data_IF_477358162347
#
_entry.id   IF_477358162347
#
_cell.length_a   1.000
_cell.length_b   1.000
_cell.length_c   1.000
_cell.angle_alpha   90.00
_cell.angle_beta   90.00
_cell.angle_gamma   90.00
#
_symmetry.space_group_name_H-M   'P 1'
#
loop_
_entity.id
_entity.type
_entity.pdbx_description
1 polymer ?
#
# COMPACT_ATOMS: atom_id res chain seq x y z
N UNK A 1 -72.68 -28.65 -27.81
CA UNK A 1 -73.86 -28.29 -28.96
C UNK A 1 -74.07 -26.76 -28.41
N UNK A 2 -74.41 -25.88 -29.70
CA UNK A 2 -74.80 -26.16 -31.12
C UNK A 2 -73.76 -24.68 -32.21
N UNK A 3 -73.44 -24.68 -33.23
CA UNK A 3 -74.84 -24.61 -34.09
C UNK A 3 -72.96 -25.01 -35.22
N UNK A 4 -72.37 -26.11 -35.82
CA UNK A 4 -72.29 -26.43 -36.97
C UNK A 4 -73.16 -26.84 -37.84
N UNK A 5 -74.00 -25.65 -39.00
CA UNK A 5 -74.59 -25.77 -40.19
C UNK A 5 -75.99 -26.09 -39.38
N UNK A 6 -76.98 -25.87 -38.01
CA UNK A 6 -77.89 -25.79 -37.94
C UNK A 6 -78.98 -24.55 -38.39
N UNK A 7 -80.06 -24.80 -38.70
CA UNK A 7 -81.01 -23.89 -39.20
C UNK A 7 -82.09 -23.40 -38.43
N UNK A 8 -81.94 -22.36 -37.78
CA UNK A 8 -82.76 -22.05 -36.44
C UNK A 8 -84.34 -20.79 -37.18
N UNK A 9 -85.12 -22.05 -37.28
CA UNK A 9 -86.40 -21.21 -37.19
C UNK A 9 -87.49 -20.25 -36.22
N UNK A 10 -87.02 -19.68 -36.33
CA UNK A 10 -87.68 -18.68 -35.40
C UNK A 10 -89.53 -18.06 -35.33
N UNK A 11 -90.60 -17.88 -35.25
CA UNK A 11 -91.71 -17.40 -35.16
C UNK A 11 -92.23 -16.98 -34.73
N UNK A 12 -92.76 -15.85 -34.72
CA UNK A 12 -93.69 -14.96 -33.63
C UNK A 12 -95.44 -14.47 -34.51
N UNK A 13 -95.74 -14.29 -33.32
CA UNK A 13 -97.40 -14.38 -33.33
C UNK A 13 -97.47 -12.77 -34.27
N UNK A 14 -96.56 -11.73 -34.45
CA UNK A 14 -96.36 -10.25 -35.16
C UNK A 14 -95.53 -10.18 -35.91
N UNK A 15 -95.92 -9.24 -37.13
CA UNK A 15 -94.77 -9.31 -38.10
C UNK A 15 -94.05 -8.26 -37.74
N UNK A 16 -94.21 -7.32 -36.78
CA UNK A 16 -93.35 -6.36 -35.94
C UNK A 16 -92.55 -7.23 -35.09
N UNK A 17 -92.43 -8.24 -34.46
CA UNK A 17 -91.86 -9.00 -33.60
C UNK A 17 -90.59 -9.31 -34.32
N UNK A 18 -91.12 -10.17 -35.48
CA UNK A 18 -89.70 -10.95 -35.98
C UNK A 18 -88.86 -9.50 -36.47
N UNK A 19 -89.24 -8.31 -36.85
CA UNK A 19 -88.42 -7.47 -37.34
C UNK A 19 -87.49 -6.80 -36.16
N UNK A 20 -88.14 -6.33 -34.87
CA UNK A 20 -87.68 -6.37 -33.82
C UNK A 20 -86.60 -7.18 -33.15
N UNK A 21 -87.15 -8.89 -33.70
CA UNK A 21 -85.81 -9.83 -32.99
C UNK A 21 -85.15 -9.57 -34.36
N UNK A 22 -84.74 -9.09 -35.02
CA UNK A 22 -84.02 -9.26 -36.44
C UNK A 22 -83.12 -7.85 -36.28
N UNK A 23 -83.66 -7.04 -35.28
CA UNK A 23 -82.64 -5.74 -34.91
C UNK A 23 -82.04 -5.96 -33.78
N UNK A 24 -82.57 -6.87 -33.03
CA UNK A 24 -81.60 -7.11 -31.90
C UNK A 24 -80.56 -7.83 -31.98
N UNK A 25 -80.17 -8.95 -33.13
CA UNK A 25 -79.12 -9.57 -33.69
C UNK A 25 -77.96 -8.72 -33.80
N UNK A 26 -76.75 -9.40 -33.48
CA UNK A 26 -75.42 -7.98 -34.00
C UNK A 26 -75.65 -8.48 -35.53
N UNK A 27 -75.15 -6.61 -35.45
CA UNK A 27 -74.65 -6.58 -37.59
C UNK A 27 -74.54 -7.12 -38.09
N UNK A 28 -73.33 -8.16 -37.68
CA UNK A 28 -72.85 -8.91 -38.41
C UNK A 28 -74.00 -10.56 -39.07
N UNK A 29 -74.86 -10.44 -38.62
CA UNK A 29 -75.62 -11.62 -38.62
C UNK A 29 -76.69 -11.49 -39.18
N UNK A 30 -77.78 -10.10 -38.99
CA UNK A 30 -78.53 -9.39 -39.64
C UNK A 30 -78.55 -9.56 -40.75
N UNK A 31 -77.95 -9.60 -41.51
CA UNK A 31 -77.48 -10.15 -43.08
C UNK A 31 -77.89 -11.10 -43.95
N UNK A 32 -77.91 -12.27 -42.78
CA UNK A 32 -77.85 -13.58 -42.69
C UNK A 32 -79.75 -14.00 -42.94
N UNK A 33 -80.11 -13.00 -41.94
CA UNK A 33 -81.63 -13.36 -42.02
C UNK A 33 -82.52 -13.50 -43.06
N UNK A 34 -83.15 -14.24 -42.82
CA UNK A 34 -84.68 -14.25 -43.93
C UNK A 34 -86.04 -14.20 -43.46
N UNK A 35 -86.78 -13.42 -43.66
CA UNK A 35 -88.26 -13.32 -43.27
C UNK A 35 -89.21 -14.09 -44.87
N UNK A 36 -89.44 -14.74 -43.87
CA UNK A 36 -90.44 -15.64 -45.28
C UNK A 36 -92.25 -15.15 -44.76
N UNK A 37 -92.62 -14.30 -45.40
CA UNK A 37 -94.18 -14.69 -45.26
C UNK A 37 -94.78 -14.38 -46.52
N UNK A 38 -95.53 -15.25 -46.61
CA UNK A 38 -95.95 -15.97 -47.78
C UNK A 38 -96.51 -14.81 -49.46
N UNK A 39 -96.22 -15.39 -50.46
CA UNK A 39 -96.56 -14.68 -51.53
C UNK A 39 -95.95 -13.32 -51.69
N UNK A 40 -95.70 -12.65 -51.02
CA UNK A 40 -95.37 -11.10 -51.27
C UNK A 40 -94.41 -10.42 -51.78
N UNK A 41 -94.41 -9.71 -52.00
CA UNK A 41 -92.80 -9.17 -53.21
C UNK A 41 -91.77 -8.27 -52.22
N UNK A 42 -92.11 -8.28 -51.16
CA UNK A 42 -91.36 -7.72 -49.93
C UNK A 42 -90.22 -8.83 -49.20
N UNK A 43 -90.91 -9.42 -49.67
CA UNK A 43 -90.31 -11.13 -49.04
C UNK A 43 -88.95 -11.78 -49.55
N UNK A 44 -89.07 -11.59 -51.01
CA UNK A 44 -88.20 -11.89 -52.02
C UNK A 44 -87.18 -10.90 -51.92
N UNK A 45 -87.64 -9.37 -52.02
CA UNK A 45 -86.70 -8.48 -51.98
C UNK A 45 -85.50 -8.77 -50.65
N UNK A 46 -85.99 -9.10 -49.66
CA UNK A 46 -85.05 -9.32 -48.40
C UNK A 46 -84.70 -10.25 -48.82
N UNK A 47 -85.13 -11.43 -49.08
CA UNK A 47 -84.31 -12.84 -49.27
C UNK A 47 -82.99 -12.78 -50.19
N UNK A 48 -83.46 -11.65 -51.73
CA UNK A 48 -82.27 -11.33 -52.76
C UNK A 48 -81.14 -10.51 -52.29
N UNK A 49 -81.38 -9.33 -51.29
CA UNK A 49 -80.43 -8.58 -50.41
C UNK A 49 -79.55 -9.66 -49.55
N UNK A 50 -80.35 -10.47 -48.78
CA UNK A 50 -79.27 -11.29 -47.86
C UNK A 50 -78.56 -11.86 -48.46
N UNK A 51 -79.24 -12.62 -50.04
CA UNK A 51 -78.16 -13.41 -50.98
C UNK A 51 -76.78 -12.91 -51.08
N UNK A 52 -77.23 -11.56 -51.89
CA UNK A 52 -76.52 -10.98 -52.14
C UNK A 52 -75.19 -10.30 -51.26
N UNK A 53 -75.79 -9.56 -50.36
CA UNK A 53 -75.05 -9.74 -49.26
C UNK A 53 -73.98 -10.89 -49.07
N UNK A 54 -74.68 -11.57 -48.79
CA UNK A 54 -73.56 -13.46 -48.63
C UNK A 54 -72.64 -13.62 -49.84
N UNK A 55 -73.51 -13.49 -50.69
CA UNK A 55 -72.30 -13.28 -52.24
C UNK A 55 -71.36 -12.54 -52.07
N UNK A 56 -71.13 -11.07 -51.99
CA UNK A 56 -70.51 -10.00 -51.77
C UNK A 56 -69.35 -10.09 -50.99
N UNK A 57 -69.96 -10.33 -49.43
CA UNK A 57 -68.97 -11.08 -48.22
C UNK A 57 -68.03 -12.48 -48.65
N UNK A 58 -68.62 -13.23 -49.17
CA UNK A 58 -68.15 -14.66 -49.76
C UNK A 58 -66.74 -13.78 -50.72
N UNK A 59 -67.25 -13.44 -51.85
CA UNK A 59 -66.24 -12.67 -52.91
C UNK A 59 -65.40 -12.19 -52.27
N UNK A 60 -65.68 -11.40 -51.23
CA UNK A 60 -64.65 -10.52 -51.02
C UNK A 60 -63.89 -11.28 -49.69
N UNK A 61 -64.01 -12.41 -49.40
CA UNK A 61 -63.49 -13.28 -47.94
C UNK A 61 -61.87 -13.16 -48.41
N UNK A 62 -60.86 -12.62 -48.36
CA UNK A 62 -59.40 -13.64 -48.60
C UNK A 62 -59.25 -14.64 -47.46
N UNK A 63 -59.46 -15.57 -47.69
CA UNK A 63 -59.26 -16.31 -47.00
C UNK A 63 -57.28 -16.78 -46.26
N UNK A 64 -56.83 -15.91 -47.09
CA UNK A 64 -55.17 -16.09 -46.92
C UNK A 64 -55.09 -15.06 -46.43
N UNK A 65 -55.44 -13.78 -46.34
CA UNK A 65 -55.29 -12.78 -45.44
C UNK A 65 -55.94 -12.85 -43.99
N UNK A 66 -57.21 -13.73 -44.09
CA UNK A 66 -56.93 -13.86 -42.39
C UNK A 66 -55.93 -14.76 -41.99
N UNK A 67 -55.79 -16.03 -42.52
CA UNK A 67 -54.74 -16.97 -42.02
C UNK A 67 -53.38 -16.35 -41.47
N UNK A 68 -52.92 -15.63 -42.60
CA UNK A 68 -51.73 -14.89 -42.10
C UNK A 68 -52.11 -13.69 -40.94
N UNK A 69 -53.17 -12.99 -40.47
CA UNK A 69 -53.60 -12.36 -39.18
C UNK A 69 -53.44 -13.35 -38.20
N UNK A 70 -54.13 -14.49 -38.37
CA UNK A 70 -53.86 -15.40 -37.06
C UNK A 70 -52.90 -16.20 -36.70
N UNK A 71 -52.19 -16.32 -37.44
CA UNK A 71 -51.12 -16.63 -37.62
C UNK A 71 -49.63 -15.55 -37.21
N UNK A 72 -49.97 -14.45 -37.08
CA UNK A 72 -49.22 -13.01 -37.12
C UNK A 72 -49.18 -13.01 -35.41
N UNK A 73 -50.79 -13.39 -34.99
CA UNK A 73 -51.13 -13.36 -33.73
C UNK A 73 -51.32 -14.35 -33.11
N UNK A 74 -50.45 -15.46 -33.60
CA UNK A 74 -50.06 -16.48 -32.97
C UNK A 74 -48.68 -16.46 -32.55
N UNK A 75 -47.84 -15.79 -33.33
CA UNK A 75 -46.54 -15.59 -33.34
C UNK A 75 -46.32 -14.71 -31.92
N UNK A 76 -46.99 -13.46 -32.17
CA UNK A 76 -47.21 -12.48 -31.17
C UNK A 76 -47.37 -13.15 -29.58
N UNK A 77 -48.46 -13.87 -29.36
CA UNK A 77 -48.62 -14.73 -28.10
C UNK A 77 -47.78 -15.58 -27.54
N UNK A 78 -46.87 -16.37 -28.71
CA UNK A 78 -45.72 -17.27 -28.48
C UNK A 78 -44.04 -16.52 -27.71
N UNK A 79 -44.27 -14.89 -28.76
CA UNK A 79 -43.02 -14.32 -28.44
C UNK A 79 -43.50 -13.64 -26.96
N UNK A 80 -44.80 -13.37 -26.33
CA UNK A 80 -44.56 -12.58 -25.51
C UNK A 80 -44.87 -13.57 -24.13
N UNK A 81 -45.43 -15.07 -24.30
CA UNK A 81 -45.17 -15.69 -23.41
C UNK A 81 -43.74 -16.34 -22.85
N UNK A 82 -42.67 -16.20 -24.48
CA UNK A 82 -41.49 -16.60 -23.81
C UNK A 82 -40.45 -15.48 -23.46
N UNK A 83 -40.82 -14.56 -23.28
CA UNK A 83 -40.69 -12.96 -22.48
C UNK A 83 -40.80 -13.43 -21.65
N UNK A 84 -42.31 -13.58 -20.98
CA UNK A 84 -42.67 -13.61 -19.57
C UNK A 84 -42.34 -14.85 -18.87
N UNK A 85 -41.75 -15.83 -19.46
CA UNK A 85 -41.28 -17.19 -18.74
C UNK A 85 -40.00 -16.97 -18.61
N UNK A 86 -38.93 -16.02 -19.10
CA UNK A 86 -38.12 -15.75 -19.22
C UNK A 86 -37.93 -14.94 -17.72
N UNK A 87 -38.28 -13.66 -17.80
CA UNK A 87 -38.61 -12.90 -16.47
C UNK A 87 -38.86 -14.08 -15.35
N UNK A 88 -40.24 -15.20 -15.38
CA UNK A 88 -40.13 -15.88 -13.89
C UNK A 88 -38.91 -16.32 -13.95
N UNK A 89 -38.36 -16.76 -14.97
CA UNK A 89 -36.93 -18.12 -14.41
C UNK A 89 -35.72 -16.58 -13.86
N UNK A 90 -35.91 -15.87 -14.52
CA UNK A 90 -34.62 -14.97 -13.45
C UNK A 90 -35.16 -14.64 -12.34
N UNK A 91 -36.48 -14.24 -11.62
CA UNK A 91 -36.78 -13.95 -10.64
C UNK A 91 -37.01 -15.43 -9.95
N UNK A 92 -36.98 -16.62 -10.29
CA UNK A 92 -36.60 -17.79 -9.50
C UNK A 92 -35.43 -18.07 -9.68
N UNK A 93 -34.73 -17.42 -9.85
CA UNK A 93 -32.93 -18.04 -9.92
C UNK A 93 -32.59 -18.36 -7.97
N UNK A 94 -32.12 -19.09 -7.68
CA UNK A 94 -32.11 -19.00 -6.06
C UNK A 94 -30.77 -18.10 -6.25
N UNK A 95 -30.41 -17.44 -4.83
CA UNK A 95 -29.28 -16.80 -4.82
C UNK A 95 -28.88 -16.97 -3.21
N UNK A 96 -27.51 -17.85 -3.22
CA UNK A 96 -26.84 -18.47 -1.91
C UNK A 96 -25.51 -17.59 -2.01
N UNK A 97 -26.23 -16.28 -1.38
CA UNK A 97 -24.98 -15.27 -0.40
C UNK A 97 -25.36 -15.95 1.27
N UNK A 98 -24.42 -15.41 2.09
CA UNK A 98 -23.93 -15.87 3.57
C UNK A 98 -25.30 -14.96 4.15
N UNK A 99 -25.45 -13.71 3.77
CA UNK A 99 -26.44 -12.52 4.25
C UNK A 99 -28.32 -13.34 3.94
N UNK A 100 -28.13 -13.02 2.51
CA UNK A 100 -29.12 -12.99 1.49
C UNK A 100 -29.59 -14.45 0.84
N UNK A 101 -30.56 -15.38 1.50
CA UNK A 101 -30.50 -16.15 0.81
C UNK A 101 -31.67 -16.41 0.46
N UNK A 102 -32.08 -17.34 -0.49
CA UNK A 102 -33.56 -17.40 -1.52
C UNK A 102 -33.92 -17.75 -2.55
N UNK A 103 -35.12 -16.99 -2.98
CA UNK A 103 -35.37 -16.92 -4.92
C UNK A 103 -34.75 -15.40 -4.93
N UNK A 104 -34.37 -15.06 -5.84
CA UNK A 104 -34.14 -13.40 -6.66
C UNK A 104 -35.19 -12.66 -5.93
N UNK A 105 -36.70 -13.04 -5.77
CA UNK A 105 -37.42 -11.67 -5.64
C UNK A 105 -37.53 -11.77 -4.18
N UNK A 106 -37.23 -12.72 -3.71
CA UNK A 106 -37.52 -12.37 -2.18
C UNK A 106 -36.05 -11.65 -1.81
N UNK A 107 -35.09 -11.58 -2.18
CA UNK A 107 -33.63 -11.36 -2.07
C UNK A 107 -33.54 -9.81 -2.21
N UNK A 108 -34.71 -9.56 -3.15
CA UNK A 108 -34.84 -8.08 -3.73
C UNK A 108 -35.82 -7.14 -2.96
N UNK A 109 -36.43 -8.08 -2.54
CA UNK A 109 -37.96 -7.52 -1.82
C UNK A 109 -37.00 -7.06 -0.52
N UNK A 110 -36.20 -7.78 0.32
CA UNK A 110 -35.40 -7.84 1.73
C UNK A 110 -34.00 -6.65 1.36
N UNK A 111 -33.69 -6.58 0.30
CA UNK A 111 -32.37 -5.92 -0.42
C UNK A 111 -33.36 -4.62 -0.24
N UNK A 112 -34.41 -3.89 -0.55
CA UNK A 112 -35.34 -2.69 -0.74
C UNK A 112 -35.66 -2.62 0.63
N UNK A 113 -36.00 -3.29 1.59
CA UNK A 113 -36.21 -3.47 2.98
C UNK A 113 -35.06 -2.33 3.64
N UNK A 114 -33.66 -3.27 3.18
CA UNK A 114 -32.31 -3.14 4.07
C UNK A 114 -31.97 -1.63 3.41
N UNK A 115 -32.46 -0.97 2.35
CA UNK A 115 -31.64 0.05 1.50
C UNK A 115 -31.68 1.16 2.67
N UNK A 116 -32.96 1.11 3.68
CA UNK A 116 -32.98 2.50 4.75
C UNK A 116 -31.71 2.49 5.13
N UNK A 117 -31.12 1.13 5.65
CA UNK A 117 -29.99 1.09 7.02
C UNK A 117 -28.91 0.95 5.86
N UNK A 118 -29.04 1.30 4.44
CA UNK A 118 -27.39 1.07 3.90
C UNK A 118 -27.48 2.97 3.22
N UNK A 119 -28.45 3.53 3.27
CA UNK A 119 -29.03 4.74 2.38
C UNK A 119 -27.01 5.72 3.15
N UNK A 120 -26.93 5.54 4.05
CA UNK A 120 -25.75 6.19 4.63
C UNK A 120 -24.11 6.11 3.74
N UNK A 121 -24.46 4.51 2.89
CA UNK A 121 -23.20 3.96 1.83
C UNK A 121 -23.94 5.09 0.09
N UNK A 122 -23.47 5.78 -0.48
CA UNK A 122 -24.03 6.20 -1.79
C UNK A 122 -23.25 5.18 -2.75
N UNK A 123 -23.25 4.31 -3.29
CA UNK A 123 -22.53 3.20 -4.09
C UNK A 123 -22.17 4.26 -5.42
N UNK A 124 -21.23 4.72 -5.43
CA UNK A 124 -20.86 5.14 -6.91
C UNK A 124 -20.07 4.20 -7.83
N UNK A 125 -20.06 3.23 -7.20
CA UNK A 125 -19.57 2.00 -8.30
C UNK A 125 -20.07 1.05 -8.71
N UNK A 126 -20.11 0.81 -10.38
CA UNK A 126 -20.52 0.32 -11.16
C UNK A 126 -19.94 -1.18 -11.96
N UNK A 127 -19.21 -1.83 -11.27
CA UNK A 127 -18.02 -2.55 -11.97
C UNK A 127 -17.77 -3.92 -10.98
N UNK A 128 -19.18 -4.64 -11.07
CA UNK A 128 -18.45 -5.91 -10.46
C UNK A 128 -17.76 -6.76 -10.51
N UNK A 129 -17.06 -6.69 -12.10
CA UNK A 129 -15.71 -7.42 -12.31
C UNK A 129 -14.50 -7.55 -11.67
N UNK A 130 -14.31 -6.46 -11.10
CA UNK A 130 -12.69 -6.08 -10.20
C UNK A 130 -12.06 -6.71 -8.97
N UNK A 131 -11.75 -7.84 -9.97
CA UNK A 131 -10.82 -8.91 -8.62
C UNK A 131 -10.13 -8.25 -7.56
N UNK A 132 -10.04 -7.01 -7.93
CA UNK A 132 -8.83 -6.00 -6.89
C UNK A 132 -9.53 -5.98 -5.76
N UNK A 133 -10.71 -5.49 -5.49
CA UNK A 133 -11.88 -5.27 -4.91
C UNK A 133 -11.99 -6.09 -3.66
N UNK A 134 -12.26 -7.18 -4.46
CA UNK A 134 -12.35 -8.58 -3.59
C UNK A 134 -11.43 -8.84 -2.58
N UNK A 135 -10.01 -8.85 -3.28
CA UNK A 135 -8.81 -9.15 -2.53
C UNK A 135 -8.57 -7.99 -1.51
N UNK A 136 -8.98 -6.89 -1.69
CA UNK A 136 -8.86 -6.35 -0.84
C UNK A 136 -9.87 -6.45 0.45
N UNK A 137 -11.39 -6.13 0.32
CA UNK A 137 -11.76 -6.57 1.21
C UNK A 137 -11.36 -8.24 1.86
N UNK A 138 -11.53 -8.86 1.07
CA UNK A 138 -10.53 -10.39 2.33
C UNK A 138 -9.48 -10.16 2.75
N UNK A 139 -8.49 -9.19 2.49
CA UNK A 139 -7.38 -8.84 3.41
C UNK A 139 -7.86 -8.15 4.55
N UNK A 140 -9.08 -7.15 4.53
CA UNK A 140 -9.63 -6.39 5.74
C UNK A 140 -10.71 -7.44 6.42
N UNK A 141 -10.79 -8.60 5.98
CA UNK A 141 -11.73 -9.66 6.81
C UNK A 141 -10.59 -10.36 7.13
N UNK A 142 -9.12 -10.79 6.60
CA UNK A 142 -8.33 -11.65 7.36
C UNK A 142 -7.87 -10.61 8.50
N UNK A 143 -7.02 -9.15 8.53
CA UNK A 143 -6.81 -8.68 9.33
C UNK A 143 -7.71 -8.49 10.87
N UNK A 144 -9.10 -8.44 10.57
CA UNK A 144 -10.14 -8.00 11.43
C UNK A 144 -10.18 -9.56 12.77
N UNK A 145 -10.15 -10.44 11.54
CA UNK A 145 -9.92 -12.06 12.49
C UNK A 145 -8.40 -11.93 12.77
N UNK A 146 -7.55 -11.44 13.13
CA UNK A 146 -6.42 -11.57 13.69
C UNK A 146 -6.24 -10.40 14.65
N UNK A 147 -6.58 -9.38 14.38
CA UNK A 147 -7.07 -8.11 15.44
C UNK A 147 -6.80 -8.50 16.61
N UNK A 148 -8.08 -9.42 17.36
CA UNK A 148 -7.64 -9.18 18.64
C UNK A 148 -6.87 -10.08 18.86
N UNK A 149 -6.06 -10.66 18.90
CA UNK A 149 -4.59 -11.28 19.31
C UNK A 149 -3.28 -10.54 19.36
N UNK A 150 -3.34 -9.55 18.46
CA UNK A 150 -2.26 -8.80 18.47
C UNK A 150 -2.40 -7.35 19.73
N UNK A 151 -1.34 -7.73 20.07
CA UNK A 151 -0.73 -6.74 21.64
C UNK A 151 -0.03 -5.14 20.72
N UNK A 152 -0.71 -4.39 20.80
CA UNK A 152 -0.65 -2.68 20.02
C UNK A 152 0.52 -2.38 21.08
N UNK A 153 -0.42 -2.57 22.24
CA UNK A 153 0.65 -1.80 23.20
C UNK A 153 2.26 -1.95 23.92
N UNK A 154 2.87 -3.09 22.98
CA UNK A 154 4.55 -3.38 22.75
C UNK A 154 4.71 -3.17 21.08
N UNK A 155 4.23 -2.15 20.64
CA UNK A 155 5.20 -2.24 19.49
C UNK A 155 6.05 -1.59 19.24
N UNK A 156 7.41 -2.19 19.12
CA UNK A 156 8.86 -1.61 18.89
C UNK A 156 8.68 -0.71 17.75
N UNK A 157 9.40 0.80 17.71
CA UNK A 157 9.67 1.13 17.24
C UNK A 157 10.75 0.51 16.08
N UNK A 158 10.35 0.20 14.82
CA UNK A 158 11.46 -0.63 14.01
C UNK A 158 12.23 0.47 13.66
N UNK A 159 12.08 1.76 13.79
CA UNK A 159 13.09 2.69 13.57
C UNK A 159 14.82 2.29 14.64
N UNK A 160 14.34 1.69 15.83
CA UNK A 160 15.48 1.13 16.95
C UNK A 160 15.57 0.24 16.65
N UNK A 161 15.34 -1.01 15.40
CA UNK A 161 15.91 -2.27 15.25
C UNK A 161 17.21 -2.02 14.02
N UNK A 162 17.99 -2.34 14.04
CA UNK A 162 19.19 -2.56 12.89
C UNK A 162 18.52 -3.34 11.82
N UNK A 163 19.09 -2.64 10.49
CA UNK A 163 18.80 -3.38 9.48
C UNK A 163 19.16 -4.45 9.46
N UNK A 164 18.49 -5.68 8.30
CA UNK A 164 19.45 -6.97 8.19
C UNK A 164 20.84 -6.56 7.72
N UNK A 165 21.15 -5.68 7.12
CA UNK A 165 22.92 -4.97 6.99
C UNK A 165 23.77 -4.62 8.08
N UNK A 166 22.95 -3.99 9.11
CA UNK A 166 23.90 -3.79 10.22
C UNK A 166 23.89 -5.57 11.09
N UNK A 167 22.56 -6.17 10.85
CA UNK A 167 22.58 -7.47 11.77
C UNK A 167 23.81 -8.01 11.30
N UNK A 168 24.01 -8.73 9.86
CA UNK A 168 25.14 -9.13 9.15
C UNK A 168 26.46 -9.00 9.36
N UNK A 169 26.49 -6.97 9.90
CA UNK A 169 27.63 -6.65 10.30
C UNK A 169 27.79 -6.92 11.32
N UNK A 170 27.49 -6.64 12.56
CA UNK A 170 27.43 -7.03 14.13
C UNK A 170 27.29 -8.49 14.43
N UNK A 171 27.30 -9.58 13.30
CA UNK A 171 27.93 -11.17 13.41
C UNK A 171 29.12 -11.18 13.25
N UNK A 172 29.57 -10.33 11.73
CA UNK A 172 30.78 -10.25 11.58
C UNK A 172 31.61 -9.74 12.50
N UNK A 173 31.67 -9.12 13.40
CA UNK A 173 32.22 -8.20 14.47
C UNK A 173 32.62 -8.97 15.62
N UNK A 174 31.16 -9.69 15.94
CA UNK A 174 30.91 -10.48 16.81
C UNK A 174 31.97 -11.82 16.76
N UNK A 175 32.11 -12.58 15.67
CA UNK A 175 33.00 -13.58 15.06
C UNK A 175 34.25 -12.91 15.50
N UNK A 176 34.39 -12.07 15.14
CA UNK A 176 35.81 -11.29 14.73
C UNK A 176 36.58 -10.83 16.53
N UNK A 177 35.87 -10.62 16.95
CA UNK A 177 36.41 -9.99 18.41
C UNK A 177 35.54 -10.59 19.57
N UNK A 178 34.51 -11.41 19.12
CA UNK A 178 34.35 -12.00 21.15
C UNK A 178 32.99 -11.09 21.17
N UNK A 179 32.33 -12.10 21.99
CA UNK A 179 31.36 -11.16 23.25
C UNK A 179 32.44 -10.05 23.60
N UNK A 180 31.57 -8.73 23.50
CA UNK A 180 32.19 -7.57 23.99
C UNK A 180 32.34 -7.57 25.17
N UNK A 181 33.59 -7.74 26.19
CA UNK A 181 33.41 -7.38 27.52
C UNK A 181 34.02 -6.50 27.86
N UNK A 182 32.75 -5.20 27.37
CA UNK A 182 32.72 -3.95 27.74
C UNK A 182 31.82 -3.45 29.01
N UNK A 183 32.39 -3.11 30.68
CA UNK A 183 30.92 -2.51 31.14
C UNK A 183 30.49 -1.26 30.79
N UNK A 184 29.49 -1.14 31.63
CA UNK A 184 28.41 0.46 31.22
C UNK A 184 29.98 1.97 30.98
N UNK A 185 30.59 1.54 32.15
CA UNK A 185 31.72 2.46 32.03
C UNK A 185 33.10 3.08 31.20
N UNK A 186 32.93 1.67 31.00
CA UNK A 186 33.98 1.56 29.46
C UNK A 186 33.37 2.25 28.22
N UNK A 187 31.84 1.73 27.86
CA UNK A 187 31.08 2.70 27.19
C UNK A 187 31.02 4.09 27.00
N UNK A 188 30.80 4.50 28.31
CA UNK A 188 30.45 5.49 28.98
C UNK A 188 31.97 6.40 28.20
N UNK A 189 32.98 5.91 28.69
CA UNK A 189 34.38 6.56 28.10
C UNK A 189 34.83 6.43 26.79
N UNK A 190 34.23 5.79 25.97
CA UNK A 190 34.23 5.34 24.85
C UNK A 190 33.22 7.12 24.38
N UNK A 191 32.49 6.62 24.19
CA UNK A 191 30.99 7.91 23.65
C UNK A 191 32.11 8.87 24.08
N UNK A 192 32.60 9.58 25.41
CA UNK A 192 33.71 10.51 25.73
C UNK A 192 34.26 11.13 25.02
N UNK A 193 35.32 10.15 24.51
CA UNK A 193 36.38 10.28 23.64
C UNK A 193 35.33 9.98 22.18
N UNK A 194 35.08 9.80 21.80
CA UNK A 194 34.67 9.80 20.28
C UNK A 194 33.78 11.23 20.36
N UNK A 195 33.24 11.55 21.22
CA UNK A 195 32.54 12.69 20.99
C UNK A 195 33.55 13.83 21.17
N UNK A 196 34.48 13.99 21.30
CA UNK A 196 35.93 14.99 21.09
C UNK A 196 36.53 14.67 19.80
N UNK A 197 36.20 13.59 18.90
CA UNK A 197 36.46 13.45 17.77
C UNK A 197 36.02 14.30 16.86
N UNK A 198 37.00 14.60 15.66
CA UNK A 198 36.39 15.37 14.41
C UNK A 198 35.18 14.32 13.74
N UNK A 199 34.35 14.76 12.73
CA UNK A 199 33.41 14.87 11.93
C UNK A 199 34.01 13.87 10.91
N UNK A 200 33.81 12.97 10.46
CA UNK A 200 34.01 11.90 9.55
C UNK A 200 34.69 12.30 8.00
N UNK A 201 34.21 13.80 7.81
CA UNK A 201 34.63 14.13 6.63
C UNK A 201 36.24 15.22 6.84
N UNK A 202 35.95 15.61 7.88
CA UNK A 202 37.42 15.87 8.76
C UNK A 202 38.41 14.67 9.02
N UNK A 203 38.01 13.52 9.26
CA UNK A 203 39.16 12.40 9.24
C UNK A 203 39.55 11.90 7.63
N UNK A 204 38.97 12.00 7.04
CA UNK A 204 39.26 11.34 5.81
C UNK A 204 39.71 12.14 4.96
N UNK A 205 39.80 13.35 5.13
CA UNK A 205 40.93 14.59 4.87
C UNK A 205 42.07 14.37 4.86
N UNK A 206 42.45 13.77 6.36
CA UNK A 206 43.78 13.37 6.81
C UNK A 206 44.18 12.07 6.35
N UNK A 207 43.42 11.32 6.45
CA UNK A 207 43.77 10.30 6.01
C UNK A 207 44.39 10.18 4.40
N UNK A 208 43.65 11.21 3.58
CA UNK A 208 44.73 11.51 2.76
C UNK A 208 46.07 12.17 2.78
N UNK A 209 46.78 12.27 4.20
CA UNK A 209 47.84 12.72 3.95
C UNK A 209 48.52 12.15 4.69
N UNK A 210 49.86 11.73 3.89
CA UNK A 210 50.73 10.93 4.79
C UNK A 210 52.13 11.48 5.32
N UNK A 211 51.86 11.21 6.72
CA UNK A 211 53.02 11.66 7.80
C UNK A 211 53.68 10.37 8.29
N UNK A 212 55.37 11.16 8.45
CA UNK A 212 56.29 9.92 8.72
C UNK A 212 56.71 10.79 9.49
N UNK A 213 57.46 9.58 10.97
CA UNK A 213 57.62 10.24 11.86
C UNK A 213 59.06 10.24 12.41
N UNK A 214 60.25 10.12 12.90
CA UNK A 214 61.28 9.72 13.51
C UNK A 214 60.76 9.10 14.70
N UNK A 215 61.95 8.40 15.28
CA UNK A 215 61.66 7.47 16.03
C UNK A 215 61.76 8.35 17.74
N UNK A 216 60.84 8.99 18.02
CA UNK A 216 60.31 9.74 19.41
C UNK A 216 58.78 9.78 19.29
N UNK A 217 59.01 10.11 20.88
CA UNK A 217 57.59 9.86 21.32
C UNK A 217 56.78 11.13 20.88
N UNK A 218 55.36 10.61 20.34
CA UNK A 218 54.30 11.56 20.55
C UNK A 218 54.24 12.75 20.89
N UNK A 219 54.66 12.74 22.46
CA UNK A 219 54.26 14.03 23.00
C UNK A 219 55.72 15.10 23.36
N UNK A 220 56.43 14.68 22.79
CA UNK A 220 58.21 15.71 22.59
C UNK A 220 57.89 15.77 21.12
N UNK A 221 57.17 14.70 20.06
CA UNK A 221 56.98 15.75 18.83
C UNK A 221 55.93 16.81 18.67
N UNK A 222 54.99 16.16 19.41
CA UNK A 222 53.85 17.73 19.29
C UNK A 222 54.69 18.49 19.85
N UNK A 223 54.93 18.95 21.35
CA UNK A 223 56.02 19.55 21.64
C UNK A 223 56.73 20.79 20.90
N UNK A 224 57.58 19.94 19.94
CA UNK A 224 58.21 20.56 19.22
C UNK A 224 57.62 21.16 17.66
N UNK A 225 56.50 20.88 17.73
CA UNK A 225 56.06 21.16 16.64
C UNK A 225 54.85 22.62 16.64
N UNK A 226 54.67 22.25 18.11
CA UNK A 226 54.01 23.86 18.35
C UNK A 226 54.82 24.83 18.80
N UNK A 227 56.13 24.60 19.63
CA UNK A 227 57.11 25.13 19.64
C UNK A 227 57.60 25.89 18.26
N UNK A 228 57.70 24.99 17.21
CA UNK A 228 58.05 25.64 15.84
C UNK A 228 57.07 26.42 15.21
N UNK A 229 56.09 25.82 14.81
CA UNK A 229 54.53 26.67 15.06
C UNK A 229 54.37 28.31 15.15
N UNK A 230 54.49 28.41 17.00
CA UNK A 230 54.83 29.60 17.24
C UNK A 230 55.74 30.16 16.67
N UNK A 231 56.73 29.88 16.28
CA UNK A 231 57.57 30.57 16.14
C UNK A 231 57.60 31.25 14.12
N UNK A 232 57.10 30.71 13.73
CA UNK A 232 56.26 30.84 12.35
C UNK A 232 55.24 31.79 12.32
N UNK A 233 54.12 31.42 13.38
CA UNK A 233 52.87 32.26 13.68
C UNK A 233 53.06 34.00 13.92
N UNK A 234 54.69 33.89 14.44
CA UNK A 234 55.17 35.30 14.99
C UNK A 234 56.15 36.13 13.70
N UNK A 235 55.97 35.52 12.54
CA UNK A 235 56.30 36.47 11.80
C UNK A 235 57.93 35.80 10.98
N UNK A 236 58.40 34.77 11.93
CA UNK A 236 59.68 34.18 11.36
C UNK A 236 59.79 33.05 10.46
N UNK A 237 60.45 32.79 9.71
CA UNK A 237 60.76 31.59 8.44
C UNK A 237 61.77 30.40 8.90
N UNK A 238 61.53 29.01 8.72
CA UNK A 238 62.22 28.27 8.73
C UNK A 238 62.63 27.40 7.28
N UNK A 239 62.54 28.37 6.57
CA UNK A 239 63.03 27.50 5.11
C UNK A 239 63.61 29.50 4.40
N UNK A 240 64.27 28.88 3.10
CA UNK A 240 65.11 29.67 2.39
C UNK A 240 66.04 30.39 2.80
N UNK A 241 66.75 31.13 1.93
CA UNK A 241 68.34 31.32 1.90
C UNK A 241 68.43 32.45 3.29
N UNK A 242 67.39 33.36 3.44
CA UNK A 242 67.65 34.10 4.81
C UNK A 242 67.64 33.49 6.26
N UNK A 243 66.78 32.20 6.30
CA UNK A 243 66.67 31.33 7.03
C UNK A 243 68.36 30.64 6.83
N UNK A 244 68.79 29.99 6.28
CA UNK A 244 70.30 29.17 6.26
C UNK A 244 71.11 29.71 6.50
N UNK A 245 71.21 31.28 5.90
CA UNK A 245 72.63 32.51 6.73
C UNK A 245 72.28 32.64 8.33
N UNK A 246 70.80 32.52 8.48
CA UNK A 246 70.12 33.40 9.65
C UNK A 246 70.29 32.31 11.15
N UNK A 247 71.35 30.81 10.67
CA UNK A 247 70.49 29.82 11.47
C UNK A 247 71.48 30.12 12.89
N UNK A 248 72.64 30.81 12.71
CA UNK A 248 73.60 30.82 14.04
C UNK A 248 72.85 32.23 15.03
N UNK A 249 71.95 32.89 14.53
CA UNK A 249 71.34 33.79 15.35
C UNK A 249 69.79 33.27 15.90
N UNK A 250 69.51 32.35 15.63
CA UNK A 250 68.37 31.65 16.20
C UNK A 250 68.38 31.22 17.82
N UNK A 251 67.24 31.61 18.29
CA UNK A 251 67.61 31.59 19.78
C UNK A 251 67.99 29.74 20.23
N UNK A 252 68.23 29.74 21.63
CA UNK A 252 68.14 28.45 22.26
C UNK A 252 67.90 27.17 21.40
N UNK A 253 66.17 27.61 22.12
CA UNK A 253 64.91 26.45 21.97
C UNK A 253 64.68 26.18 20.59
N UNK A 254 64.74 27.10 19.67
CA UNK A 254 64.40 26.83 18.07
C UNK A 254 65.28 26.06 17.77
N UNK A 255 67.06 25.63 17.74
CA UNK A 255 67.91 25.55 17.22
C UNK A 255 67.64 24.19 17.43
N UNK A 256 67.44 24.00 18.25
CA UNK A 256 67.38 22.19 19.15
C UNK A 256 66.46 21.26 18.75
N UNK A 257 64.97 22.34 18.38
CA UNK A 257 64.38 21.55 17.55
C UNK A 257 64.32 21.42 15.52
N UNK A 258 65.50 22.36 15.21
CA UNK A 258 65.16 22.76 13.94
C UNK A 258 65.35 21.23 13.25
N UNK A 259 65.81 20.15 13.65
CA UNK A 259 65.92 18.54 12.85
C UNK A 259 64.63 17.78 12.44
N UNK A 260 63.16 18.67 13.63
CA UNK A 260 62.14 17.79 13.11
C UNK A 260 61.63 18.60 11.43
N UNK A 261 62.21 19.62 11.06
CA UNK A 261 62.13 20.20 10.15
C UNK A 261 62.15 18.89 8.59
N UNK A 262 63.35 18.42 8.81
CA UNK A 262 63.55 17.00 8.02
C UNK A 262 63.30 15.79 8.60
N UNK A 263 63.01 15.63 9.41
CA UNK A 263 62.83 14.34 10.26
C UNK A 263 61.61 14.26 10.33
N UNK A 264 60.51 14.68 10.07
CA UNK A 264 59.34 14.79 10.22
C UNK A 264 58.97 15.08 8.44
N UNK A 265 58.11 14.08 7.62
CA UNK A 265 57.84 13.96 6.47
C UNK A 265 55.95 14.33 6.24
N UNK A 266 55.62 15.32 5.40
CA UNK A 266 54.40 15.30 5.10
C UNK A 266 53.75 15.12 3.74
N UNK A 267 53.72 14.10 3.04
CA UNK A 267 53.31 13.88 1.64
C UNK A 267 54.82 13.83 1.19
N UNK A 268 55.84 13.58 1.86
CA UNK A 268 57.19 13.13 1.32
C UNK A 268 58.17 13.87 1.47
N UNK A 269 57.40 15.68 2.40
CA UNK A 269 57.87 17.04 1.95
C UNK A 269 58.70 17.37 3.42
N UNK A 270 59.68 18.24 3.69
CA UNK A 270 60.03 19.01 4.73
C UNK A 270 59.07 19.11 5.60
N UNK A 271 58.67 19.03 6.49
CA UNK A 271 57.59 20.27 7.37
C UNK A 271 58.38 21.11 7.56
N UNK A 272 57.96 22.12 7.04
CA UNK A 272 58.56 23.52 7.30
C UNK A 272 57.66 24.83 7.27
N UNK A 273 56.27 24.54 6.66
CA UNK A 273 55.04 25.52 6.67
C UNK A 273 54.31 25.20 8.03
N UNK A 274 53.28 26.80 8.31
CA UNK A 274 52.46 26.78 8.90
C UNK A 274 51.13 25.86 8.94
N UNK A 275 51.04 25.70 7.76
CA UNK A 275 50.03 24.30 7.59
C UNK A 275 50.18 22.99 7.85
N UNK A 276 51.62 22.16 7.18
CA UNK A 276 52.37 21.03 7.48
C UNK A 276 52.03 20.88 9.31
N UNK A 277 52.78 21.72 9.82
CA UNK A 277 52.93 21.53 11.58
C UNK A 277 51.75 21.77 11.95
N UNK A 278 50.70 22.24 11.34
CA UNK A 278 48.77 22.06 12.05
C UNK A 278 48.17 20.69 11.80
N UNK A 279 48.79 20.63 10.62
CA UNK A 279 48.96 18.75 9.79
C UNK A 279 48.87 17.58 10.90
N UNK A 280 50.57 17.73 11.58
CA UNK A 280 51.46 17.12 12.13
C UNK A 280 51.02 17.00 13.83
N UNK A 281 50.45 18.23 13.99
CA UNK A 281 50.00 18.43 15.31
C UNK A 281 49.07 18.37 15.96
N UNK A 282 47.90 18.17 14.43
CA UNK A 282 46.41 17.64 14.47
C UNK A 282 46.27 15.87 14.33
N UNK A 283 47.10 15.25 13.74
CA UNK A 283 47.98 13.71 13.40
C UNK A 283 47.98 13.06 14.04
N UNK A 284 49.10 14.15 15.06
CA UNK A 284 49.27 13.62 16.30
C UNK A 284 48.28 13.36 17.61
N UNK A 285 47.75 14.26 17.66
CA UNK A 285 46.53 14.39 18.39
C UNK A 285 45.63 13.53 18.05
N UNK A 286 45.26 12.90 17.12
CA UNK A 286 44.20 11.40 17.00
C UNK A 286 44.75 10.53 16.59
N UNK A 287 46.15 10.42 16.80
CA UNK A 287 46.60 9.04 16.83
C UNK A 287 46.79 8.52 18.45
N UNK A 288 47.19 9.86 19.51
CA UNK A 288 46.75 10.00 21.14
C UNK A 288 45.39 9.66 21.73
N UNK A 289 44.33 10.16 20.95
CA UNK A 289 43.28 9.90 21.02
C UNK A 289 42.78 8.37 20.92
N UNK A 290 42.93 8.08 19.40
CA UNK A 290 42.75 6.72 18.95
C UNK A 290 43.36 5.34 19.88
N UNK A 291 45.01 5.57 20.24
CA UNK A 291 45.34 4.73 21.04
C UNK A 291 45.04 4.50 22.37
N UNK A 292 44.10 5.90 23.24
CA UNK A 292 43.17 5.90 24.50
C UNK A 292 42.17 5.21 24.00
N UNK A 293 41.31 5.25 22.79
CA UNK A 293 40.35 4.37 22.11
C UNK A 293 40.69 2.56 22.35
N UNK A 294 41.95 2.28 21.89
CA UNK A 294 42.39 1.19 21.80
C UNK A 294 42.77 0.56 23.27
N UNK A 295 43.14 1.59 24.07
CA UNK A 295 43.26 0.94 25.40
C UNK A 295 41.89 0.72 26.25
N UNK A 296 40.77 0.95 25.89
CA UNK A 296 39.77 0.75 26.26
C UNK A 296 39.26 -1.05 25.88
N UNK A 297 39.16 -0.81 24.20
CA UNK A 297 39.03 -1.66 23.59
C UNK A 297 39.63 -2.04 22.24
N UNK A 298 40.52 -2.81 21.88
CA UNK A 298 41.17 -3.27 21.16
C UNK A 298 40.46 -3.46 19.60
N UNK A 299 40.21 -2.68 19.28
CA UNK A 299 39.27 -3.17 17.56
C UNK A 299 40.49 -2.88 16.70
N UNK A 300 41.50 -2.34 16.54
CA UNK A 300 42.40 -1.60 16.20
C UNK A 300 43.11 -2.29 15.02
N UNK A 301 41.80 -2.33 13.60
CA UNK A 301 42.79 -3.07 12.65
C UNK A 301 42.62 -2.57 11.27
N UNK A 302 42.29 -1.07 11.35
CA UNK A 302 42.28 -0.49 10.34
C UNK A 302 43.28 0.80 10.04
N UNK A 303 43.88 1.55 9.20
CA UNK A 303 44.80 2.19 9.72
C UNK A 303 44.18 3.52 9.66
N UNK A 304 43.16 3.88 8.43
CA UNK A 304 42.72 5.28 8.69
C UNK A 304 41.74 5.54 9.55
N UNK A 305 41.64 6.77 9.59
CA UNK A 305 40.57 7.55 11.05
C UNK A 305 39.50 6.97 11.03
N UNK A 306 38.87 7.45 9.63
CA UNK A 306 37.59 7.33 9.10
C UNK A 306 37.24 6.13 9.42
N UNK A 307 37.26 5.00 8.94
CA UNK A 307 37.44 3.38 9.84
C UNK A 307 37.38 2.64 10.71
N UNK A 308 38.36 3.73 11.70
CA UNK A 308 38.40 3.13 12.89
C UNK A 308 37.56 3.89 13.92
N UNK A 309 37.17 4.79 13.40
CA UNK A 309 35.69 5.92 13.98
C UNK A 309 34.72 4.69 14.01
N UNK A 310 34.65 4.48 12.54
CA UNK A 310 33.17 3.81 12.42
C UNK A 310 33.35 2.92 13.34
N UNK A 311 34.20 1.57 12.85
CA UNK A 311 34.24 0.76 14.10
C UNK A 311 34.56 0.92 15.50
N UNK A 312 34.64 1.49 16.16
CA UNK A 312 33.71 2.37 17.53
C UNK A 312 32.63 2.57 17.51
N UNK A 313 32.04 3.22 16.76
CA UNK A 313 30.64 3.39 16.71
C UNK A 313 29.67 2.15 16.17
N UNK A 314 30.04 1.58 15.70
CA UNK A 314 29.42 -0.16 15.45
C UNK A 314 29.80 -0.59 16.53
N UNK A 315 30.14 -1.06 17.59
CA UNK A 315 30.88 -1.87 18.54
C UNK A 315 30.14 -0.81 20.11
N UNK A 316 30.05 0.19 20.06
CA UNK A 316 28.74 1.14 21.22
C UNK A 316 27.29 0.84 20.58
N UNK A 317 27.12 0.43 19.77
CA UNK A 317 25.83 0.72 18.86
C UNK A 317 25.02 -0.49 19.22
N UNK A 318 26.13 -1.30 18.68
CA UNK A 318 25.83 -3.11 19.47
C UNK A 318 25.98 -3.69 20.62
N UNK A 319 26.58 -3.24 21.70
CA UNK A 319 26.72 -2.99 23.14
C UNK A 319 24.99 -2.88 23.28
N UNK A 320 25.03 -1.31 23.34
CA UNK A 320 23.47 -0.75 23.62
C UNK A 320 22.23 -1.33 23.46
N UNK A 321 22.21 -2.03 21.97
CA UNK A 321 21.50 -3.24 21.43
C UNK A 321 21.34 -4.28 22.26
N UNK A 322 22.48 -4.95 22.60
CA UNK A 322 22.21 -6.19 23.99
C UNK A 322 21.88 -5.44 25.28
N UNK A 323 22.16 -4.43 25.47
CA UNK A 323 21.50 -3.93 26.88
C UNK A 323 20.17 -3.32 27.02
N UNK A 324 19.50 -3.21 25.58
CA UNK A 324 18.44 -2.67 25.84
C UNK A 324 17.25 -3.94 26.52
N UNK A 325 17.34 -3.63 27.20
CA UNK A 325 16.23 -4.54 28.43
C UNK A 325 14.63 -4.70 27.75
N UNK A 326 14.35 -3.72 27.25
CA UNK A 326 12.60 -4.00 26.79
C UNK A 326 12.70 -4.67 25.33
N UNK A 327 14.18 -4.90 24.05
CA UNK A 327 14.25 -5.60 23.43
C UNK A 327 14.50 -6.82 24.08
N UNK A 328 15.52 -7.36 24.55
CA UNK A 328 15.55 -8.60 25.34
C UNK A 328 14.29 -8.89 26.27
N UNK A 329 13.61 -8.26 26.60
CA UNK A 329 12.86 -9.10 27.34
C UNK A 329 11.75 -9.05 26.92
N UNK A 330 11.05 -8.48 25.70
CA UNK A 330 10.11 -8.48 24.50
C UNK A 330 10.69 -9.21 23.18
N UNK A 331 11.84 -9.87 22.90
CA UNK A 331 12.36 -10.98 22.26
C UNK A 331 13.17 -11.98 23.64
N UNK A 332 12.54 -12.12 24.14
CA UNK A 332 13.73 -13.34 24.94
C UNK A 332 14.35 -14.44 24.36
N UNK A 333 14.13 -14.74 22.76
CA UNK A 333 14.05 -15.69 21.99
C UNK A 333 15.32 -15.28 20.74
N UNK A 334 15.66 -14.70 21.00
CA UNK A 334 17.02 -13.95 20.47
C UNK A 334 17.97 -13.52 20.95
N UNK A 335 18.50 -14.82 20.84
CA UNK A 335 19.78 -15.03 21.63
C UNK A 335 21.00 -14.08 20.73
N UNK A 336 21.22 -13.54 21.20
CA UNK A 336 22.08 -12.21 20.31
C UNK A 336 23.62 -13.03 20.01
N UNK A 337 23.82 -14.15 20.74
CA UNK A 337 25.33 -15.04 21.25
C UNK A 337 25.47 -16.15 20.15
N UNK A 338 24.23 -16.66 19.75
CA UNK A 338 24.52 -17.69 19.03
C UNK A 338 24.50 -17.16 17.38
N UNK A 339 24.93 -18.51 16.49
CA UNK A 339 25.11 -19.06 15.06
C UNK A 339 23.91 -18.53 14.17
N UNK A 340 22.92 -18.52 15.12
CA UNK A 340 21.34 -18.64 13.96
C UNK A 340 21.19 -17.40 14.29
N UNK A 341 22.18 -16.31 14.99
CA UNK A 341 21.70 -14.87 15.19
C UNK A 341 20.35 -14.30 13.75
N UNK A 342 21.27 -14.41 12.38
CA UNK A 342 20.89 -13.98 11.17
C UNK A 342 19.57 -13.96 11.02
N UNK A 343 18.82 -15.48 11.30
CA UNK A 343 17.55 -15.83 10.80
C UNK A 343 16.94 -15.45 11.86
N UNK A 344 16.99 -16.42 13.00
CA UNK A 344 16.15 -15.77 13.92
C UNK A 344 15.76 -13.97 14.12
N UNK A 345 16.56 -13.27 13.67
CA UNK A 345 16.93 -11.95 13.68
C UNK A 345 15.67 -11.65 12.50
N UNK A 346 15.83 -11.90 11.22
CA UNK A 346 15.21 -11.81 10.47
C UNK A 346 13.46 -11.93 10.29
N UNK A 347 13.44 -13.35 10.99
CA UNK A 347 12.25 -13.87 11.48
C UNK A 347 11.22 -12.83 12.21
N UNK A 348 12.18 -12.58 13.19
CA UNK A 348 11.18 -11.30 14.10
C UNK A 348 11.17 -10.16 13.81
N UNK A 349 12.32 -9.51 13.08
CA UNK A 349 12.14 -7.73 12.35
C UNK A 349 10.68 -8.69 11.41
N UNK A 350 10.68 -9.50 10.46
CA UNK A 350 9.33 -9.29 9.78
C UNK A 350 8.05 -9.45 10.72
N UNK A 351 8.04 -9.85 11.68
CA UNK A 351 6.97 -10.08 12.37
C UNK A 351 6.84 -8.44 12.71
N UNK A 352 7.65 -7.79 13.42
CA UNK A 352 7.50 -6.55 14.20
C UNK A 352 7.77 -5.37 12.48
N UNK A 353 7.34 -5.73 11.46
CA UNK A 353 7.23 -4.92 10.50
C UNK A 353 5.90 -5.34 9.99
N UNK A 354 5.43 -6.30 9.93
CA UNK A 354 4.17 -6.07 9.56
C UNK A 354 3.02 -5.90 10.83
N UNK A 355 3.33 -6.14 12.09
CA UNK A 355 2.60 -5.24 13.32
C UNK A 355 2.46 -3.75 12.67
N UNK A 356 3.84 -3.42 12.99
CA UNK A 356 3.68 -2.13 12.54
C UNK A 356 3.31 -1.18 11.49
N UNK A 357 3.15 -1.92 10.18
CA UNK A 357 2.14 -2.20 9.09
C UNK A 357 0.78 -2.00 9.29
N UNK A 358 0.26 -2.77 10.01
CA UNK A 358 -1.35 -3.06 10.51
C UNK A 358 -1.26 -1.88 11.20
N UNK A 359 -0.32 -1.12 12.17
CA UNK A 359 -0.79 -0.22 12.92
C UNK A 359 -0.73 1.12 11.95
N UNK A 360 0.06 1.42 10.81
CA UNK A 360 0.10 2.43 10.37
C UNK A 360 -1.45 2.48 9.51
N UNK A 361 -1.64 1.21 8.86
CA UNK A 361 -3.26 1.42 8.17
C UNK A 361 -4.16 1.35 9.18
N UNK A 362 -4.22 0.88 10.93
CA UNK A 362 -5.01 1.76 11.59
C UNK A 362 -4.83 3.12 11.99
N UNK A 363 -3.94 3.86 12.09
CA UNK A 363 -3.78 5.07 11.85
C UNK A 363 -4.25 5.59 10.89
N UNK A 364 -4.11 5.24 9.76
CA UNK A 364 -4.77 6.28 8.11
C UNK A 364 -5.93 5.62 8.25
N UNK A 365 -6.95 4.53 8.87
CA UNK A 365 -8.20 4.45 8.84
C UNK A 365 -9.08 5.39 10.10
N UNK A 366 -8.14 5.41 11.01
CA UNK A 366 -8.60 6.26 12.33
C UNK A 366 -8.29 8.02 12.35
N UNK A 367 -7.67 8.14 10.67
CA UNK A 367 -7.71 9.62 10.47
C UNK A 367 -9.16 10.27 9.37
N UNK A 368 -8.96 8.65 8.92
CA UNK A 368 -10.13 9.09 7.64
C UNK A 368 -11.78 9.05 8.10
N UNK A 369 -11.64 8.04 9.32
CA UNK A 369 -13.29 7.51 9.82
C UNK A 369 -13.51 9.31 10.78
N UNK A 370 -12.93 9.81 11.52
CA UNK A 370 -13.67 11.37 12.47
C UNK A 370 -13.97 12.49 11.19
N UNK A 371 -11.89 12.45 10.18
CA UNK A 371 -12.96 13.71 9.33
C UNK A 371 -14.02 13.09 8.49
N UNK A 372 -14.72 12.12 8.51
CA UNK A 372 -16.17 12.09 7.92
C UNK A 372 -17.38 11.85 8.95
N UNK A 373 -16.99 11.87 10.59
CA UNK A 373 -17.75 11.87 11.54
C UNK A 373 -17.77 13.50 11.59
N UNK A 374 -16.90 13.87 12.00
CA UNK A 374 -16.69 15.62 12.28
C UNK A 374 -17.99 16.58 11.16
N UNK A 375 -16.99 15.69 10.01
CA UNK A 375 -17.74 16.54 8.80
C UNK A 375 -19.50 16.65 8.77
N UNK A 376 -19.96 15.40 9.38
CA UNK A 376 -21.33 15.31 9.53
C UNK A 376 -21.91 16.00 10.85
N UNK A 377 -21.15 16.27 11.57
CA UNK A 377 -21.83 16.72 13.27
C UNK A 377 -21.49 18.42 13.00
N UNK A 378 -20.90 18.45 11.80
CA UNK A 378 -20.54 20.16 11.53
C UNK A 378 -21.40 20.81 10.37
N UNK A 379 -22.24 19.63 9.70
CA UNK A 379 -23.12 19.99 8.35
C UNK A 379 -24.46 20.13 9.14
N UNK A 380 -24.82 19.54 10.66
CA UNK A 380 -26.45 20.02 11.18
C UNK A 380 -26.20 21.80 11.83
#
# INVERSE_FOLDING_TARGET
MLATGNKVLVTAQTKRALEVLKNKLPDKYQSLVVNYWGSDQASKDDLSSSVEAIKNKSENFNYIDKTNELDQIKRNIAKDTNEYKKIVRQGTQEINNPKYQGMLVDVLEQLKIDEQQFEWYQDKYSNYDDKNLENQFNKLIEFNQIYPSLDFDTVVDIKKLPTLNQVKRYDELIKKYGDFSLEERDIQELECLINELPVLEALKELDNITITYPDKSFNILKDHAETLLGYLNDGHRLEGVRFSTGKFFLPKEIKEKLYFIEAVKVNDSDCDTIEEFKQVIKDIELKQKFDKLKRIYNADSKNEYEQKLRLYREIISLYKLKSDKYLVDAHANIDFTKQEWDQNYQNTYDKIEQENQFKEIRQQLSEKIPNTIEKILLAE
#
